data_IF_444342977953
#
_entry.id   IF_444342977953
#
_cell.length_a   1.000
_cell.length_b   1.000
_cell.length_c   1.000
_cell.angle_alpha   90.00
_cell.angle_beta   90.00
_cell.angle_gamma   90.00
#
_symmetry.space_group_name_H-M   'P 1'
#
loop_
_entity.id
_entity.type
_entity.pdbx_description
1 polymer ?
#
# COMPACT_ATOMS: atom_id res chain seq x y z
N UNK A 1 13.21 18.00 13.25
CA UNK A 1 12.06 17.58 11.88
C UNK A 1 13.33 16.53 11.02
N UNK A 2 12.82 15.26 10.49
CA UNK A 2 13.41 14.14 10.13
C UNK A 2 13.28 14.24 8.83
N UNK A 3 13.67 14.17 7.53
CA UNK A 3 13.61 13.48 6.23
C UNK A 3 13.28 11.49 6.57
N UNK A 4 12.57 11.83 5.99
CA UNK A 4 12.08 10.36 5.98
C UNK A 4 11.41 9.90 4.75
N UNK A 5 11.83 8.03 4.41
CA UNK A 5 10.52 7.39 3.08
C UNK A 5 9.20 7.03 3.93
N UNK A 6 8.74 7.23 2.59
CA UNK A 6 6.78 7.16 3.41
C UNK A 6 6.32 6.06 1.78
N UNK A 7 5.64 4.94 2.60
CA UNK A 7 4.97 4.42 1.45
C UNK A 7 3.34 4.60 1.21
N UNK A 8 2.74 5.19 0.60
CA UNK A 8 1.22 4.81 0.34
C UNK A 8 1.04 3.78 -0.16
N UNK A 9 0.21 2.84 0.53
CA UNK A 9 -0.15 1.24 0.60
C UNK A 9 -1.54 1.48 0.10
N UNK A 10 -2.61 1.07 -0.65
CA UNK A 10 -3.53 0.99 -0.95
C UNK A 10 -3.84 -0.59 -1.18
N UNK A 11 -4.25 -1.40 -0.39
CA UNK A 11 -4.68 -2.28 -0.27
C UNK A 11 -6.31 -2.65 -1.12
N UNK A 12 -6.67 -3.06 -2.01
CA UNK A 12 -7.83 -2.89 -2.56
C UNK A 12 -8.69 -4.16 -2.31
N UNK A 13 -8.36 -4.97 -1.65
CA UNK A 13 -9.14 -6.17 -1.28
C UNK A 13 -8.76 -6.74 0.10
N UNK A 14 -8.71 -6.54 1.13
CA UNK A 14 -8.43 -7.14 2.53
C UNK A 14 -9.98 -7.78 2.95
N UNK A 15 -9.19 -9.33 3.30
CA UNK A 15 -9.92 -10.17 3.56
C UNK A 15 -10.32 -11.09 2.12
N UNK A 16 -9.90 -10.93 1.28
CA UNK A 16 -9.85 -11.25 0.13
C UNK A 16 -8.71 -12.92 -0.37
N UNK A 17 -7.60 -13.19 0.24
CA UNK A 17 -6.46 -13.83 -0.04
C UNK A 17 -6.98 -15.10 0.97
N UNK A 18 -7.75 -15.10 1.99
CA UNK A 18 -7.82 -16.70 2.60
C UNK A 18 -9.52 -17.13 2.03
N UNK A 19 -10.48 -16.28 1.14
CA UNK A 19 -11.48 -16.54 0.99
C UNK A 19 -12.12 -18.45 0.27
N UNK A 20 -11.95 -19.11 1.53
CA UNK A 20 -12.35 -20.24 1.07
C UNK A 20 -14.10 -20.40 1.28
N UNK A 21 -14.46 -20.00 -0.19
CA UNK A 21 -15.72 -20.52 -0.42
C UNK A 21 -16.25 -19.39 -1.49
N UNK A 22 -17.39 -20.09 -2.38
CA UNK A 22 -18.30 -19.42 -3.18
C UNK A 22 -19.45 -18.05 -2.51
N UNK A 23 -18.46 -17.34 -2.41
CA UNK A 23 -19.56 -16.05 -1.72
C UNK A 23 -18.65 -14.88 -2.17
N UNK A 24 -19.77 -13.63 -2.40
CA UNK A 24 -18.70 -12.69 -2.19
C UNK A 24 -18.82 -11.79 -0.97
N UNK A 25 -16.96 -12.16 -0.88
CA UNK A 25 -16.84 -12.06 0.43
C UNK A 25 -16.65 -10.60 0.48
N UNK A 26 -17.30 -9.49 1.56
CA UNK A 26 -16.89 -8.60 1.53
C UNK A 26 -15.72 -7.60 2.18
N UNK A 27 -14.59 -7.93 0.77
CA UNK A 27 -13.36 -7.52 0.95
C UNK A 27 -13.28 -5.63 1.14
N UNK A 28 -12.42 -5.18 1.89
CA UNK A 28 -12.24 -3.41 2.21
C UNK A 28 -11.32 -3.63 1.28
N UNK A 29 -11.47 -2.38 1.04
CA UNK A 29 -10.73 -1.19 0.60
C UNK A 29 -10.29 -0.19 1.51
N UNK A 30 -8.57 0.22 1.30
CA UNK A 30 -8.09 1.12 2.56
C UNK A 30 -6.98 1.48 2.23
N UNK A 31 -6.43 2.60 2.37
CA UNK A 31 -4.92 3.40 1.90
C UNK A 31 -4.18 3.98 3.92
N UNK A 32 -3.04 3.41 3.78
CA UNK A 32 -1.77 3.58 5.00
C UNK A 32 -0.90 4.23 4.40
N UNK A 33 -0.37 4.93 5.36
CA UNK A 33 1.00 5.85 5.00
C UNK A 33 1.89 4.84 6.44
N UNK A 34 2.71 4.69 5.73
CA UNK A 34 4.03 4.26 6.49
C UNK A 34 5.39 4.74 6.36
N UNK A 35 6.32 4.59 6.95
CA UNK A 35 7.80 4.73 7.03
C UNK A 35 8.33 3.44 6.45
N UNK A 36 9.17 3.55 5.48
CA UNK A 36 9.85 2.47 4.85
C UNK A 36 11.53 2.86 4.96
N UNK A 37 12.30 1.59 5.13
CA UNK A 37 13.80 1.57 4.81
C UNK A 37 13.84 2.68 3.38
N UNK A 38 13.22 1.89 2.23
CA UNK A 38 13.33 1.94 0.69
C UNK A 38 12.65 1.61 -0.08
N UNK A 39 12.65 1.87 -1.56
CA UNK A 39 11.54 1.77 -2.37
C UNK A 39 11.89 0.80 -2.86
N UNK A 40 12.50 -0.90 -2.39
CA UNK A 40 12.66 -1.83 -3.56
C UNK A 40 11.29 -3.08 -3.03
N UNK A 41 11.21 -3.16 -4.15
CA UNK A 41 10.19 -4.55 -4.18
C UNK A 41 9.85 -5.24 -2.82
N UNK A 42 10.94 -5.63 -2.53
CA UNK A 42 10.43 -7.02 -1.07
C UNK A 42 10.72 -6.12 0.25
N UNK A 43 10.95 -4.68 0.61
CA UNK A 43 10.88 -3.67 1.11
C UNK A 43 9.22 -3.79 1.34
N UNK A 44 8.70 -3.23 0.43
CA UNK A 44 7.04 -2.88 0.16
C UNK A 44 6.36 -4.11 -0.01
N UNK A 45 6.58 -4.98 -0.13
CA UNK A 45 6.07 -7.06 0.07
C UNK A 45 5.70 -7.03 1.10
N UNK A 46 6.55 -6.95 1.95
CA UNK A 46 6.86 -6.74 3.38
C UNK A 46 5.96 -6.42 4.23
N UNK A 47 6.36 -4.81 3.68
CA UNK A 47 5.05 -3.58 3.89
C UNK A 47 3.40 -3.92 4.67
N UNK A 48 3.59 -4.29 2.98
CA UNK A 48 1.61 -4.56 2.65
C UNK A 48 1.93 -5.38 3.31
N UNK A 49 1.93 -6.96 3.35
CA UNK A 49 2.06 -8.44 4.20
C UNK A 49 1.34 -7.95 5.91
N UNK A 50 2.70 -7.31 6.36
CA UNK A 50 2.61 -6.17 7.66
C UNK A 50 1.53 -5.91 8.07
N UNK A 51 0.81 -4.58 6.92
CA UNK A 51 -0.19 -3.79 7.10
C UNK A 51 -1.54 -4.28 7.00
N UNK A 52 -1.71 -5.41 6.06
CA UNK A 52 -2.58 -6.04 5.48
C UNK A 52 -3.07 -6.73 6.96
N UNK A 53 -2.14 -7.65 7.64
CA UNK A 53 -2.30 -8.72 8.76
C UNK A 53 -2.85 -7.55 9.96
N UNK A 54 -2.26 -6.90 10.25
CA UNK A 54 -2.55 -5.72 11.13
C UNK A 54 -4.18 -5.24 11.17
N UNK A 55 -4.97 -5.56 9.93
CA UNK A 55 -5.93 -4.86 9.43
C UNK A 55 -6.87 -6.09 8.76
N UNK A 56 -6.64 -7.19 9.12
CA UNK A 56 -7.70 -8.35 9.21
C UNK A 56 -7.33 -9.11 7.96
N UNK A 57 -6.54 -9.48 7.35
CA UNK A 57 -5.55 -10.96 6.60
C UNK A 57 -5.50 -11.48 8.20
N UNK A 58 -5.35 -12.70 7.53
CA UNK A 58 -5.25 -13.74 8.71
C UNK A 58 -3.51 -14.28 8.60
N UNK A 59 -2.72 -14.25 9.20
CA UNK A 59 -1.55 -14.03 9.51
C UNK A 59 -0.93 -15.35 8.12
N UNK A 60 0.06 -15.29 7.78
CA UNK A 60 0.55 -16.06 6.44
C UNK A 60 -0.15 -16.20 5.20
N UNK A 61 -1.32 -16.14 4.79
CA UNK A 61 -1.88 -15.74 3.84
C UNK A 61 -2.11 -15.33 3.00
N UNK A 62 -0.78 -14.18 3.09
CA UNK A 62 -0.42 -13.93 1.86
C UNK A 62 1.33 -13.95 1.89
N UNK A 63 1.57 -15.28 1.36
CA UNK A 63 2.58 -16.04 1.03
C UNK A 63 2.73 -16.54 -0.23
N UNK A 64 2.35 -16.51 -1.20
CA UNK A 64 2.20 -16.12 -2.39
C UNK A 64 1.90 -14.65 -2.96
N UNK A 65 2.07 -13.74 -2.38
CA UNK A 65 1.76 -12.43 -2.79
C UNK A 65 2.96 -12.18 -3.62
N UNK A 66 2.86 -11.65 -5.01
CA UNK A 66 3.52 -11.29 -6.26
C UNK A 66 3.83 -10.14 -6.59
N UNK A 67 4.89 -9.30 -7.25
CA UNK A 67 5.36 -8.15 -7.74
C UNK A 67 4.64 -8.45 -9.43
N UNK A 68 3.25 -7.59 -9.37
CA UNK A 68 2.95 -7.69 -10.66
C UNK A 68 3.45 -6.88 -11.75
N UNK A 69 4.18 -7.37 -12.61
CA UNK A 69 4.90 -6.99 -14.10
C UNK A 69 4.00 -6.19 -14.62
N UNK A 70 2.80 -5.89 -15.08
CA UNK A 70 1.62 -6.27 -15.92
C UNK A 70 1.80 -4.33 -16.38
N UNK A 71 1.46 -4.37 -17.49
CA UNK A 71 2.21 -3.02 -18.86
C UNK A 71 1.29 -1.65 -18.93
N UNK A 72 0.25 -2.51 -17.71
CA UNK A 72 -0.54 -1.26 -17.35
C UNK A 72 -1.08 -0.58 -16.29
N UNK A 73 0.38 -0.49 -15.30
CA UNK A 73 0.14 -0.28 -13.92
C UNK A 73 1.06 1.54 -14.44
N UNK A 74 0.26 2.57 -13.30
CA UNK A 74 1.00 3.58 -13.57
C UNK A 74 2.50 3.80 -13.11
N UNK A 75 3.62 4.68 -14.00
CA UNK A 75 4.79 4.53 -13.96
C UNK A 75 5.06 5.18 -11.90
N UNK A 76 6.48 4.50 -11.72
CA UNK A 76 6.54 4.91 -10.23
C UNK A 76 5.59 3.94 -9.19
N UNK A 77 4.53 2.98 -9.69
CA UNK A 77 3.43 2.64 -8.63
C UNK A 77 4.33 0.99 -9.06
N UNK A 78 4.51 0.26 -7.69
CA UNK A 78 4.31 -0.97 -7.78
C UNK A 78 3.42 -1.76 -7.00
N UNK A 79 3.22 -2.64 -8.06
CA UNK A 79 1.89 -3.48 -7.55
C UNK A 79 1.78 -5.00 -7.07
N UNK A 80 1.14 -5.18 -5.68
CA UNK A 80 1.38 -6.66 -5.50
C UNK A 80 -0.01 -7.26 -5.28
N UNK A 81 0.15 -8.53 -6.16
CA UNK A 81 -1.20 -9.54 -6.50
C UNK A 81 -1.40 -10.47 -5.54
N UNK A 82 -2.21 -11.45 -5.32
CA UNK A 82 -2.61 -12.51 -4.81
C UNK A 82 -3.80 -13.18 -5.17
N UNK A 83 -3.75 -14.18 -5.98
CA UNK A 83 -4.86 -14.60 -6.43
C UNK A 83 -5.39 -15.55 -5.35
N UNK A 84 -7.22 -15.88 -5.02
CA UNK A 84 -7.54 -16.83 -3.76
C UNK A 84 -7.47 -17.86 -4.58
N UNK A 85 -7.62 -19.09 -3.85
CA UNK A 85 -7.11 -20.91 -4.37
C UNK A 85 -8.25 -21.10 -5.49
N UNK A 86 -9.92 -20.39 -5.16
CA UNK A 86 -10.74 -20.88 -6.30
C UNK A 86 -11.15 -19.23 -6.84
N UNK A 87 -10.74 -18.18 -6.66
CA UNK A 87 -11.35 -17.06 -6.92
C UNK A 87 -10.13 -16.14 -7.80
N UNK A 88 -10.22 -15.43 -8.96
CA UNK A 88 -9.71 -14.49 -9.47
C UNK A 88 -10.19 -13.46 -9.37
N UNK A 89 -9.58 -12.27 -9.31
CA UNK A 89 -9.93 -10.93 -8.57
C UNK A 89 -9.09 -10.57 -9.82
N UNK A 90 -10.11 -9.33 -10.73
CA UNK A 90 -9.74 -8.67 -11.91
C UNK A 90 -8.77 -7.43 -10.91
N UNK A 91 -8.85 -7.09 -9.76
CA UNK A 91 -8.44 -5.81 -9.31
C UNK A 91 -7.03 -6.38 -8.43
N UNK A 92 -5.88 -5.54 -8.53
CA UNK A 92 -4.82 -6.11 -7.76
C UNK A 92 -4.81 -5.69 -6.61
N UNK A 93 -4.10 -6.97 -5.43
CA UNK A 93 -4.47 -6.85 -3.97
C UNK A 93 -4.16 -5.63 -3.70
N UNK A 94 -2.57 -5.15 -4.08
CA UNK A 94 -2.03 -3.69 -3.63
C UNK A 94 -1.69 -3.09 -4.58
N UNK A 95 -1.27 -1.84 -3.95
CA UNK A 95 -0.67 -0.93 -5.06
C UNK A 95 0.14 0.34 -4.00
N UNK A 96 0.92 0.54 -4.45
CA UNK A 96 2.29 1.52 -3.26
C UNK A 96 2.82 2.56 -4.17
N UNK A 97 3.07 3.43 -3.56
CA UNK A 97 3.71 4.45 -3.83
C UNK A 97 4.76 5.15 -3.22
N UNK A 98 6.15 5.46 -2.93
CA UNK A 98 7.13 5.87 -2.44
C UNK A 98 7.34 7.02 -2.62
N UNK A 99 7.34 8.36 -1.34
CA UNK A 99 7.94 9.25 -1.69
C UNK A 99 9.44 10.08 -0.36
N UNK A 100 9.43 10.92 -0.56
CA UNK A 100 10.57 11.09 0.62
C UNK A 100 9.36 12.38 1.28
N UNK A 101 9.23 12.35 2.91
CA UNK A 101 8.65 13.50 3.19
C UNK A 101 9.18 13.64 4.40
N UNK A 102 8.40 14.90 4.94
CA UNK A 102 9.34 15.41 6.64
C UNK A 102 8.71 15.37 7.35
N UNK A 103 9.15 14.52 8.49
CA UNK A 103 8.86 14.39 10.28
C UNK A 103 8.81 15.42 10.82
N UNK A 104 7.83 15.58 11.78
CA UNK A 104 7.87 16.63 12.51
C UNK A 104 7.90 15.84 13.94
N UNK A 105 8.67 16.40 14.89
CA UNK A 105 9.21 16.00 16.19
C UNK A 105 7.81 16.33 16.95
N UNK A 106 7.70 15.24 18.07
CA UNK A 106 6.20 15.62 18.68
C UNK A 106 4.84 14.85 18.89
N UNK A 107 4.61 14.35 17.52
CA UNK A 107 3.93 13.20 17.51
C UNK A 107 4.15 11.36 17.55
N UNK A 108 3.24 10.75 18.06
CA UNK A 108 3.82 9.43 17.91
C UNK A 108 2.81 8.48 17.18
N UNK A 109 3.62 8.12 16.15
CA UNK A 109 3.04 7.21 15.26
C UNK A 109 2.45 7.77 13.70
N UNK A 110 2.24 6.84 13.08
CA UNK A 110 2.29 7.32 11.15
C UNK A 110 0.53 7.95 11.74
N UNK A 111 0.05 8.77 11.80
CA UNK A 111 -1.15 9.53 11.62
C UNK A 111 -1.38 10.25 10.10
N UNK A 112 -2.29 9.44 9.66
CA UNK A 112 -2.57 9.81 8.49
C UNK A 112 -2.29 11.64 8.13
N UNK A 113 -2.69 12.27 9.46
CA UNK A 113 -2.71 13.46 8.78
C UNK A 113 -1.16 14.60 9.01
N UNK A 114 -0.11 13.76 9.37
CA UNK A 114 0.91 13.94 9.40
C UNK A 114 2.46 14.52 8.43
N UNK A 115 1.86 13.75 7.79
CA UNK A 115 2.83 13.92 6.40
C UNK A 115 2.82 14.87 5.65
N UNK A 116 3.50 16.24 5.94
CA UNK A 116 3.22 17.27 4.80
C UNK A 116 3.73 17.00 3.61
N UNK A 117 3.27 16.26 2.63
CA UNK A 117 3.62 15.83 1.40
C UNK A 117 3.70 16.95 0.25
N UNK A 118 5.23 16.80 0.54
CA UNK A 118 6.24 17.72 0.14
C UNK A 118 6.47 16.85 -1.28
N UNK A 119 5.43 17.19 -2.40
CA UNK A 119 5.66 16.85 -3.77
C UNK A 119 7.02 17.82 -4.12
N UNK A 120 7.90 17.29 -4.18
CA UNK A 120 9.57 17.91 -5.05
C UNK A 120 9.03 18.00 -6.24
N UNK A 121 8.24 18.99 -6.86
CA UNK A 121 8.14 19.51 -8.27
C UNK A 121 9.03 20.20 -8.74
N UNK A 122 9.97 19.78 -9.13
CA UNK A 122 10.63 20.58 -10.54
C UNK A 122 8.39 21.29 -11.14
N UNK A 123 8.44 22.42 -10.56
CA UNK A 123 7.32 23.58 -10.90
C UNK A 123 5.81 22.40 -11.53
N UNK A 124 5.13 22.31 -10.56
CA UNK A 124 3.03 22.29 -10.96
C UNK A 124 2.98 22.03 -9.67
N UNK A 125 2.24 23.67 -8.95
CA UNK A 125 1.26 23.64 -7.69
C UNK A 125 0.35 22.67 -8.14
N UNK A 126 -0.42 22.00 -7.37
CA UNK A 126 -1.82 21.54 -7.33
C UNK A 126 -2.03 20.95 -5.49
N UNK A 127 -2.97 21.77 -5.18
CA UNK A 127 -3.61 21.25 -4.54
C UNK A 127 -4.10 20.08 -4.04
N UNK A 128 -3.29 18.84 -3.70
CA UNK A 128 -3.80 17.52 -3.39
C UNK A 128 -4.42 17.83 -2.46
N UNK A 129 -6.06 17.47 -3.04
CA UNK A 129 -7.37 16.77 -2.35
C UNK A 129 -6.73 15.12 -2.31
N UNK A 130 -6.83 14.76 -1.09
CA UNK A 130 -6.61 13.28 -0.60
C UNK A 130 -6.89 12.18 -1.68
N UNK A 131 -6.18 11.77 -2.82
CA UNK A 131 -6.65 10.91 -3.81
C UNK A 131 -5.09 10.44 -4.18
N UNK A 132 -4.23 9.51 -4.18
CA UNK A 132 -3.30 9.03 -4.99
C UNK A 132 -3.79 8.50 -6.40
#
# INVERSE_FOLDING_TARGET
MELVTVACIALNRIGSANAAGFGYARHRRQQFFTEVADGDVDTLRQKVIEVAEANGEQEGVLHSLEHAQNLGFPPGQTVFDVQGLTTQYSEPYAACVVFPALKVAGVPGPHPLLFRIYRLHLGVASRSRTAC
#
